data_IF_591968697785
#
_entry.id   IF_591968697785
#
_cell.length_a   1.000
_cell.length_b   1.000
_cell.length_c   1.000
_cell.angle_alpha   90.00
_cell.angle_beta   90.00
_cell.angle_gamma   90.00
#
_symmetry.space_group_name_H-M   'P 1'
#
loop_
_entity.id
_entity.type
_entity.pdbx_description
1 polymer ?
#
# COMPACT_ATOMS: atom_id res chain seq x y z
N UNK A 1 -31.31 -11.34 17.89
CA UNK A 1 -31.00 -11.81 17.82
C UNK A 1 -30.54 -12.16 16.70
N UNK A 2 -29.10 -12.05 16.03
CA UNK A 2 -28.58 -12.16 14.40
C UNK A 2 -28.23 -13.77 14.93
N UNK A 3 -28.93 -14.63 13.90
CA UNK A 3 -28.44 -15.83 13.30
C UNK A 3 -27.23 -15.79 12.57
N UNK A 4 -25.80 -15.74 13.00
CA UNK A 4 -24.71 -15.62 12.22
C UNK A 4 -24.44 -16.94 11.45
N UNK A 5 -24.92 -17.26 10.35
CA UNK A 5 -25.07 -18.77 9.64
C UNK A 5 -23.34 -18.49 9.09
N UNK A 6 -22.60 -19.40 10.30
CA UNK A 6 -21.81 -19.97 9.77
C UNK A 6 -21.75 -21.12 8.83
N UNK A 7 -21.53 -21.00 7.51
CA UNK A 7 -21.39 -21.87 6.39
C UNK A 7 -19.88 -22.44 6.16
N UNK A 8 -20.01 -23.51 7.05
CA UNK A 8 -18.78 -24.65 6.60
C UNK A 8 -18.39 -24.98 5.25
N UNK A 9 -17.60 -25.00 4.82
CA UNK A 9 -17.08 -24.90 3.13
C UNK A 9 -16.13 -26.14 3.20
N UNK A 10 -16.18 -27.28 3.54
CA UNK A 10 -15.19 -28.04 3.27
C UNK A 10 -15.00 -28.54 1.41
N UNK A 11 -14.04 -28.76 1.13
CA UNK A 11 -14.02 -28.72 -0.07
C UNK A 11 -15.08 -30.43 -1.08
N UNK A 12 -15.70 -30.06 -1.76
CA UNK A 12 -16.84 -30.85 -2.36
C UNK A 12 -16.62 -32.11 -2.59
N UNK A 13 -16.27 -33.05 -1.71
CA UNK A 13 -16.23 -34.33 -2.29
C UNK A 13 -17.37 -34.79 -2.83
N UNK A 14 -17.30 -35.38 -3.77
CA UNK A 14 -18.79 -35.83 -4.15
C UNK A 14 -19.63 -36.87 -3.50
N UNK A 15 -20.71 -36.11 -3.40
CA UNK A 15 -21.73 -37.52 -2.86
C UNK A 15 -22.74 -38.07 -3.63
N UNK A 16 -22.38 -39.42 -3.93
CA UNK A 16 -23.23 -40.17 -4.32
C UNK A 16 -23.97 -40.75 -4.03
N UNK A 17 -25.12 -40.59 -4.51
CA UNK A 17 -26.66 -40.68 -4.05
C UNK A 17 -26.88 -42.03 -5.23
N UNK A 18 -27.90 -43.16 -4.36
CA UNK A 18 -27.87 -44.37 -5.08
C UNK A 18 -28.63 -44.15 -6.57
N UNK A 19 -28.96 -43.07 -7.00
CA UNK A 19 -29.59 -42.50 -8.24
C UNK A 19 -28.90 -42.19 -9.56
N UNK A 20 -27.44 -42.59 -9.25
CA UNK A 20 -26.39 -42.31 -10.18
C UNK A 20 -26.40 -41.09 -10.60
N UNK A 21 -27.03 -39.92 -9.95
CA UNK A 21 -27.05 -38.19 -10.04
C UNK A 21 -25.60 -37.71 -9.53
N UNK A 22 -24.81 -37.55 -9.88
CA UNK A 22 -23.64 -36.28 -9.02
C UNK A 22 -24.37 -35.07 -9.44
N UNK A 23 -24.24 -34.61 -8.30
CA UNK A 23 -24.26 -33.52 -8.06
C UNK A 23 -23.28 -32.70 -7.96
N UNK A 24 -22.34 -32.05 -8.61
CA UNK A 24 -21.29 -30.90 -8.64
C UNK A 24 -21.77 -29.93 -8.11
N UNK A 25 -21.19 -29.48 -7.02
CA UNK A 25 -21.71 -28.06 -6.05
C UNK A 25 -20.72 -27.21 -7.04
N UNK A 26 -20.62 -26.25 -7.28
CA UNK A 26 -19.43 -25.38 -7.66
C UNK A 26 -19.10 -24.81 -6.78
N UNK A 27 -17.61 -24.85 -6.83
CA UNK A 27 -17.33 -24.18 -6.12
C UNK A 27 -17.12 -22.73 -5.57
N UNK A 28 -17.38 -22.51 -4.65
CA UNK A 28 -17.45 -21.06 -4.22
C UNK A 28 -16.17 -20.18 -4.93
N UNK A 29 -16.47 -19.38 -5.69
CA UNK A 29 -15.78 -18.39 -6.20
C UNK A 29 -15.41 -17.10 -6.31
N UNK A 30 -14.74 -16.15 -5.83
CA UNK A 30 -14.68 -14.44 -5.52
C UNK A 30 -14.60 -14.36 -3.69
N UNK A 31 -14.74 -13.35 -3.47
CA UNK A 31 -14.62 -12.81 -2.12
C UNK A 31 -15.88 -13.55 -1.14
N UNK A 32 -15.00 -14.21 -0.08
CA UNK A 32 -15.56 -15.31 0.69
C UNK A 32 -15.17 -14.84 2.16
N UNK A 33 -16.23 -14.41 3.13
CA UNK A 33 -15.58 -14.51 4.48
C UNK A 33 -16.07 -15.48 5.29
N UNK A 34 -14.95 -15.84 5.72
CA UNK A 34 -14.73 -17.47 6.74
C UNK A 34 -14.01 -16.52 8.03
N UNK A 35 -15.08 -16.94 9.43
CA UNK A 35 -14.97 -17.16 10.81
C UNK A 35 -13.97 -15.03 10.57
N UNK A 36 -15.18 -14.38 9.80
CA UNK A 36 -14.73 -12.67 10.39
C UNK A 36 -13.63 -12.13 9.14
N UNK A 37 -13.34 -13.39 8.71
CA UNK A 37 -11.67 -12.68 7.34
C UNK A 37 -12.75 -12.67 6.25
N UNK A 38 -11.94 -12.03 5.05
CA UNK A 38 -11.89 -11.96 3.91
C UNK A 38 -10.71 -12.85 3.04
N UNK A 39 -11.39 -13.75 1.65
CA UNK A 39 -10.61 -14.37 1.08
C UNK A 39 -11.16 -14.18 -0.19
N UNK A 40 -10.08 -14.52 -1.51
CA UNK A 40 -10.61 -14.70 -2.49
C UNK A 40 -10.53 -15.96 -3.27
N UNK A 41 -11.42 -16.59 -3.48
CA UNK A 41 -11.14 -18.01 -4.31
C UNK A 41 -11.19 -17.97 -5.55
N UNK A 42 -10.89 -18.56 -6.74
CA UNK A 42 -10.62 -19.16 -8.14
C UNK A 42 -12.02 -19.94 -8.33
N UNK A 43 -12.24 -19.90 -9.57
CA UNK A 43 -13.03 -20.71 -10.25
C UNK A 43 -13.02 -22.01 -9.58
N UNK A 44 -12.12 -22.56 -9.61
CA UNK A 44 -11.71 -24.28 -9.63
C UNK A 44 -12.26 -23.96 -7.59
N UNK A 45 -12.00 -22.99 -6.88
CA UNK A 45 -12.29 -22.77 -5.08
C UNK A 45 -10.90 -23.42 -4.77
N UNK A 46 -10.12 -22.87 -5.05
CA UNK A 46 -8.15 -22.36 -4.09
C UNK A 46 -8.41 -20.97 -3.91
N UNK A 47 -8.09 -21.37 -3.12
CA UNK A 47 -8.07 -19.65 -2.14
C UNK A 47 -6.40 -19.32 -2.46
N UNK A 48 -6.74 -17.99 -3.35
CA UNK A 48 -6.05 -17.17 -3.91
C UNK A 48 -4.84 -16.28 -2.98
N UNK A 49 -3.41 -15.91 -3.21
CA UNK A 49 -2.22 -15.82 -2.46
C UNK A 49 -1.48 -15.22 -2.87
N UNK A 50 -1.07 -13.85 -2.68
CA UNK A 50 0.57 -13.27 -3.00
C UNK A 50 -0.09 -12.53 -4.58
N UNK A 51 -1.35 -11.74 -4.33
CA UNK A 51 -2.08 -11.43 -5.37
C UNK A 51 -2.94 -10.20 -4.98
N UNK A 52 -3.07 -9.35 -6.15
CA UNK A 52 -4.40 -8.27 -6.13
C UNK A 52 -5.34 -8.52 -6.24
N UNK A 53 -6.27 -8.30 -5.30
CA UNK A 53 -7.59 -8.08 -6.04
C UNK A 53 -8.42 -6.84 -6.01
N UNK A 54 -9.45 -6.95 -6.68
CA UNK A 54 -10.67 -5.72 -6.83
C UNK A 54 -11.67 -5.79 -5.99
N UNK A 55 -12.33 -5.31 -4.89
CA UNK A 55 -13.88 -5.08 -4.61
C UNK A 55 -14.10 -3.98 -4.53
N UNK A 56 -15.41 -3.74 -4.78
CA UNK A 56 -15.77 -2.25 -4.21
C UNK A 56 -14.92 -1.29 -4.80
N UNK A 57 -14.46 -1.28 -5.99
CA UNK A 57 -13.69 0.04 -6.68
C UNK A 57 -12.27 0.12 -5.90
N UNK A 58 -12.05 -0.35 -4.62
CA UNK A 58 -10.06 -0.74 -3.70
C UNK A 58 -9.57 -1.97 -4.31
N UNK A 59 -8.29 -1.87 -4.20
CA UNK A 59 -7.51 -2.90 -4.38
C UNK A 59 -7.08 -3.28 -2.81
N UNK A 60 -6.79 -4.75 -3.00
CA UNK A 60 -6.51 -5.29 -1.85
C UNK A 60 -5.37 -6.62 -2.13
N UNK A 61 -4.29 -6.66 -1.69
CA UNK A 61 -3.55 -7.82 -1.61
C UNK A 61 -3.56 -8.75 -0.68
N UNK A 62 -3.50 -10.18 -1.46
CA UNK A 62 -4.09 -11.07 -0.98
C UNK A 62 -2.14 -11.81 -0.14
N UNK A 63 -2.05 -11.75 1.01
CA UNK A 63 -0.67 -12.24 1.46
C UNK A 63 -0.26 -14.25 0.98
N UNK A 64 0.43 -14.33 1.52
CA UNK A 64 0.77 -16.22 1.44
C UNK A 64 0.03 -16.97 1.95
N UNK A 65 -1.12 -16.59 3.30
CA UNK A 65 -1.95 -16.84 4.28
C UNK A 65 -3.31 -16.69 3.09
N UNK A 66 -3.60 -15.94 2.18
CA UNK A 66 -4.44 -15.53 1.52
C UNK A 66 -5.43 -14.23 2.45
N UNK A 67 -4.61 -13.95 3.35
CA UNK A 67 -5.75 -12.68 3.91
C UNK A 67 -5.08 -11.65 3.84
N UNK A 68 -6.33 -10.42 3.77
CA UNK A 68 -5.76 -9.17 3.82
C UNK A 68 -4.64 -8.55 4.06
N UNK A 69 -3.58 -8.43 3.48
CA UNK A 69 -2.03 -7.30 4.19
C UNK A 69 -3.04 -6.09 4.53
N UNK A 70 -2.30 -5.57 5.64
CA UNK A 70 -2.40 -4.28 6.38
C UNK A 70 -1.05 -3.59 6.79
N UNK A 71 -1.29 -2.44 6.53
CA UNK A 71 -0.18 -1.94 7.51
C UNK A 71 1.29 -2.32 6.81
N UNK A 72 1.66 -2.25 4.99
CA UNK A 72 3.04 -2.90 5.09
C UNK A 72 3.02 -2.36 3.49
N UNK A 73 4.39 -2.54 2.55
CA UNK A 73 4.65 -2.37 1.48
C UNK A 73 4.50 -3.10 0.76
N UNK A 74 4.34 -3.31 -0.30
CA UNK A 74 3.97 -4.25 -1.50
C UNK A 74 4.80 -4.02 -2.59
N UNK A 75 5.92 -4.44 -2.92
CA UNK A 75 6.63 -3.55 -4.23
C UNK A 75 6.35 -2.34 -4.11
N UNK A 76 6.12 -1.98 -5.34
CA UNK A 76 5.83 -0.34 -5.53
C UNK A 76 4.81 0.26 -5.04
N UNK A 77 4.00 -0.56 -4.00
CA UNK A 77 2.46 -0.35 -3.52
C UNK A 77 2.23 -0.03 -1.75
N UNK A 78 1.64 0.31 -1.36
CA UNK A 78 1.46 0.43 -0.08
C UNK A 78 0.03 0.09 0.39
N UNK A 79 -0.53 -0.82 1.22
CA UNK A 79 -2.11 -1.05 1.90
C UNK A 79 -1.97 -0.79 3.71
N UNK A 80 -2.86 0.19 3.66
CA UNK A 80 -2.94 0.81 4.76
C UNK A 80 -3.44 -0.20 6.03
N UNK A 81 -3.68 0.57 6.88
CA UNK A 81 -4.33 -0.03 7.76
C UNK A 81 -5.71 -1.06 8.08
N UNK A 82 -6.62 -0.63 7.05
CA UNK A 82 -7.78 -1.03 6.45
C UNK A 82 -7.44 -2.35 5.18
N UNK A 83 -6.25 -2.19 5.00
CA UNK A 83 -5.51 -2.74 3.81
C UNK A 83 -5.52 -2.60 2.34
N UNK A 84 -6.25 -1.12 2.90
CA UNK A 84 -6.51 -0.53 0.84
C UNK A 84 -5.35 -0.09 0.39
N UNK A 85 -5.38 -0.50 -0.63
CA UNK A 85 -4.42 0.62 -1.53
C UNK A 85 -3.80 1.87 -1.50
N UNK A 86 -3.11 2.42 -0.96
CA UNK A 86 -2.84 3.83 -0.45
C UNK A 86 -3.05 4.31 -2.12
N UNK A 87 -3.71 5.47 -2.72
CA UNK A 87 -3.54 6.41 -3.74
C UNK A 87 -4.04 8.05 -3.18
N UNK A 88 -2.79 8.49 -3.91
CA UNK A 88 -2.96 10.29 -3.84
C UNK A 88 -2.96 10.30 -2.06
N UNK A 89 -1.80 9.73 -1.86
CA UNK A 89 -1.90 9.73 -0.14
C UNK A 89 -0.25 9.65 0.31
N UNK A 90 0.28 10.44 1.47
CA UNK A 90 1.30 10.57 2.06
C UNK A 90 1.24 9.57 2.90
N UNK A 91 2.65 8.39 3.34
CA UNK A 91 2.61 7.58 4.13
C UNK A 91 4.10 7.72 4.78
N UNK A 92 3.68 7.58 6.38
CA UNK A 92 5.77 7.85 6.87
C UNK A 92 5.83 6.04 6.73
N UNK A 93 7.24 6.44 6.28
CA UNK A 93 8.69 5.47 5.98
C UNK A 93 8.71 4.70 7.29
N UNK A 94 8.25 5.77 8.70
CA UNK A 94 8.49 4.86 9.87
C UNK A 94 7.88 3.74 10.16
N UNK A 95 6.45 3.42 9.05
CA UNK A 95 5.45 3.01 8.88
C UNK A 95 5.62 1.71 8.13
N UNK A 96 6.58 1.63 7.33
CA UNK A 96 7.17 0.96 6.51
C UNK A 96 8.38 -0.72 7.49
N UNK A 97 7.56 -1.52 8.04
CA UNK A 97 8.26 -2.75 8.20
C UNK A 97 9.69 -2.82 7.73
N UNK A 98 10.68 -2.44 8.41
CA UNK A 98 12.28 -3.02 8.04
C UNK A 98 12.66 -1.37 7.31
N UNK A 99 11.99 -0.55 7.58
CA UNK A 99 13.02 0.98 7.18
C UNK A 99 13.61 1.49 8.46
N UNK A 100 14.72 0.79 8.71
CA UNK A 100 15.86 1.53 9.54
C UNK A 100 16.52 2.66 8.49
N UNK A 101 16.46 3.60 8.33
CA UNK A 101 17.17 4.41 7.92
C UNK A 101 18.35 5.07 8.08
N UNK A 102 19.32 4.90 8.41
CA UNK A 102 20.30 4.85 9.60
C UNK A 102 20.47 6.99 9.49
N UNK A 103 20.04 7.56 8.23
CA UNK A 103 20.58 8.51 7.66
C UNK A 103 18.81 9.20 8.67
N UNK A 104 17.83 9.10 8.56
CA UNK A 104 16.45 9.68 8.97
C UNK A 104 16.73 10.58 10.42
N UNK A 105 17.07 11.45 10.11
CA UNK A 105 17.16 12.49 11.31
C UNK A 105 15.59 12.34 12.25
N UNK A 106 15.49 12.78 12.96
CA UNK A 106 14.24 12.43 13.76
C UNK A 106 12.88 13.37 13.50
N UNK A 107 13.17 13.56 12.78
CA UNK A 107 11.38 14.35 11.65
C UNK A 107 11.20 13.15 10.50
N UNK A 108 10.15 12.77 10.58
CA UNK A 108 9.89 11.61 9.70
C UNK A 108 10.14 11.62 8.59
N UNK A 109 10.64 10.73 7.99
CA UNK A 109 10.45 10.30 6.05
C UNK A 109 9.29 10.02 5.81
N UNK A 110 9.21 10.71 4.49
CA UNK A 110 7.37 10.54 3.98
C UNK A 110 8.27 10.06 2.92
N UNK A 111 7.05 9.52 2.42
CA UNK A 111 6.65 8.85 0.57
C UNK A 111 5.27 9.18 0.34
N UNK A 112 5.29 8.65 -0.62
CA UNK A 112 3.85 9.31 -1.57
C UNK A 112 3.50 8.65 -2.53
N UNK A 113 2.28 7.86 -2.28
CA UNK A 113 2.08 7.19 -3.53
C UNK A 113 0.83 7.60 -4.18
N UNK A 114 1.00 7.45 -5.90
CA UNK A 114 0.60 8.86 -6.80
C UNK A 114 -0.81 8.17 -6.85
N UNK A 115 -1.30 8.29 -8.20
CA UNK A 115 -2.63 8.24 -8.44
C UNK A 115 -2.77 6.60 -8.43
N UNK A 116 -1.92 6.02 -9.38
CA UNK A 116 -2.18 5.04 -10.13
C UNK A 116 -1.60 3.96 -8.50
N UNK A 117 -1.00 4.24 -7.74
CA UNK A 117 -0.93 3.55 -6.36
C UNK A 117 0.87 3.19 -6.09
N UNK A 118 1.26 3.52 -7.04
CA UNK A 118 2.75 3.88 -6.76
C UNK A 118 2.97 4.59 -6.54
N UNK A 119 4.16 4.11 -5.63
CA UNK A 119 5.62 5.31 -5.11
C UNK A 119 6.16 5.99 -5.86
N UNK A 120 6.34 7.58 -5.99
CA UNK A 120 7.12 8.46 -6.54
C UNK A 120 8.31 8.42 -5.96
N UNK A 121 9.31 8.23 -6.67
CA UNK A 121 10.33 7.86 -7.01
C UNK A 121 11.24 9.26 -8.47
N UNK A 122 12.59 9.64 -7.12
CA UNK A 122 13.70 10.16 -8.61
C UNK A 122 12.70 11.47 -9.31
N UNK A 123 11.98 11.87 -8.69
CA UNK A 123 11.19 12.88 -9.62
C UNK A 123 10.54 14.37 -8.77
N UNK A 124 10.22 15.18 -9.35
CA UNK A 124 9.88 16.41 -8.63
C UNK A 124 8.06 16.32 -8.95
N UNK A 125 7.29 16.27 -7.91
CA UNK A 125 6.39 16.18 -7.79
C UNK A 125 5.28 17.14 -7.60
N UNK A 126 3.84 18.05 -8.02
CA UNK A 126 2.70 18.64 -7.39
C UNK A 126 1.91 17.54 -6.77
N UNK A 127 1.58 18.17 -5.45
CA UNK A 127 0.75 17.82 -4.85
C UNK A 127 0.08 18.29 -3.85
N UNK A 128 -1.56 19.08 -4.08
CA UNK A 128 -1.68 19.88 -3.48
C UNK A 128 -1.69 21.19 -3.72
N UNK A 129 -0.86 21.70 -5.30
CA UNK A 129 -0.28 23.09 -5.12
C UNK A 129 1.16 23.33 -4.82
N UNK A 130 1.69 22.93 -4.47
CA UNK A 130 2.93 22.34 -3.73
C UNK A 130 3.67 21.32 -4.82
N UNK A 131 5.24 21.73 -4.90
CA UNK A 131 6.02 21.14 -5.48
C UNK A 131 7.29 19.93 -4.01
N UNK A 132 7.33 18.98 -4.47
CA UNK A 132 7.83 18.44 -3.70
C UNK A 132 9.10 17.14 -4.82
N UNK A 133 10.18 17.18 -4.33
CA UNK A 133 11.25 16.22 -4.71
C UNK A 133 11.47 15.10 -4.07
N UNK A 134 11.42 13.81 -4.55
CA UNK A 134 11.47 12.79 -3.98
C UNK A 134 12.75 11.62 -4.74
N UNK A 135 13.52 11.31 -3.93
CA UNK A 135 14.43 10.82 -4.45
C UNK A 135 14.57 9.20 -5.11
N UNK A 136 15.06 8.04 -5.11
CA UNK A 136 15.67 6.89 -5.90
C UNK A 136 14.90 6.08 -4.93
N UNK A 137 15.04 6.10 -3.84
CA UNK A 137 13.95 5.24 -2.92
C UNK A 137 12.93 5.72 -2.46
N UNK A 138 12.14 6.92 -3.21
CA UNK A 138 10.99 7.60 -2.74
C UNK A 138 10.68 8.18 -1.89
N UNK A 139 12.49 8.91 -0.90
CA UNK A 139 12.07 9.63 0.25
C UNK A 139 11.88 10.76 0.00
N UNK A 140 10.76 11.70 0.42
CA UNK A 140 10.80 12.76 0.65
C UNK A 140 12.03 14.08 0.96
N UNK A 141 12.03 14.68 -0.19
CA UNK A 141 13.91 15.60 0.12
C UNK A 141 13.30 16.71 0.84
N UNK A 142 14.04 16.94 2.17
CA UNK A 142 14.02 18.39 2.45
C UNK A 142 15.33 19.41 2.61
N UNK A 143 15.35 20.26 3.17
CA UNK A 143 16.41 21.21 3.30
C UNK A 143 17.08 21.81 1.70
N UNK A 144 18.57 21.70 1.68
CA UNK A 144 19.24 22.09 0.79
C UNK A 144 19.01 20.68 -0.72
N UNK A 145 18.96 20.94 -1.65
CA UNK A 145 18.86 19.95 -2.88
C UNK A 145 19.73 20.60 -3.91
N UNK A 146 20.45 20.01 -3.95
CA UNK A 146 21.43 19.97 -5.63
C UNK A 146 21.30 19.12 -6.44
N UNK A 147 20.60 19.12 -7.64
CA UNK A 147 19.77 18.76 -8.71
C UNK A 147 20.44 19.46 -10.18
N UNK A 148 20.85 18.69 -10.75
CA UNK A 148 21.28 18.85 -12.15
C UNK A 148 21.99 20.03 -12.34
N UNK A 149 23.22 20.72 -11.33
CA UNK A 149 23.79 21.99 -10.96
C UNK A 149 23.05 23.19 -10.57
N UNK A 150 21.91 22.87 -9.96
CA UNK A 150 21.12 23.47 -9.80
C UNK A 150 20.81 23.47 -8.16
N UNK A 151 20.34 24.61 -7.52
CA UNK A 151 20.25 24.52 -5.88
C UNK A 151 18.92 25.35 -5.43
N UNK A 152 18.18 24.10 -4.99
CA UNK A 152 16.77 24.30 -4.25
C UNK A 152 16.80 24.38 -2.89
N UNK A 153 15.66 24.63 -2.13
CA UNK A 153 15.43 25.18 -1.25
C UNK A 153 14.11 24.24 -0.68
N UNK A 154 13.75 23.32 -0.46
CA UNK A 154 12.54 22.11 0.19
C UNK A 154 12.10 22.85 1.82
N UNK A 155 12.35 23.74 2.35
CA UNK A 155 11.67 24.50 3.67
C UNK A 155 12.54 22.97 4.48
N UNK A 156 11.96 22.95 5.73
CA UNK A 156 12.84 22.22 7.16
C UNK A 156 11.86 20.90 7.29
N UNK A 157 12.63 19.87 8.05
CA UNK A 157 11.97 18.42 8.11
C UNK A 157 11.13 18.23 7.67
N UNK A 158 9.66 18.67 7.85
CA UNK A 158 8.70 18.26 8.24
C UNK A 158 8.03 18.93 6.60
N UNK A 159 8.59 19.88 6.00
CA UNK A 159 7.54 20.62 5.20
C UNK A 159 8.44 19.75 3.63
N UNK A 160 9.04 19.59 3.40
CA UNK A 160 9.68 18.82 1.55
C UNK A 160 9.22 20.22 0.45
N UNK A 161 8.14 21.16 0.92
CA UNK A 161 8.04 21.60 -0.33
C UNK A 161 8.83 22.68 -0.94
N UNK A 162 8.95 22.91 -2.07
CA UNK A 162 9.91 23.84 -2.88
C UNK A 162 9.71 25.39 -2.44
N UNK A 163 10.61 25.85 -1.78
CA UNK A 163 10.75 27.30 -1.44
C UNK A 163 11.14 28.33 -3.16
N UNK A 164 10.37 29.11 -3.16
CA UNK A 164 10.65 30.34 -4.19
C UNK A 164 10.66 31.67 -3.49
N UNK A 165 11.17 32.59 -4.42
CA UNK A 165 11.54 33.91 -3.76
C UNK A 165 13.07 34.06 -2.84
N UNK A 166 12.87 35.12 -2.34
CA UNK A 166 14.11 35.34 -1.33
C UNK A 166 14.18 34.61 0.16
N UNK A 167 15.22 33.78 0.31
CA UNK A 167 15.17 33.23 1.49
C UNK A 167 16.32 33.41 1.97
N UNK A 168 16.30 33.90 3.53
CA UNK A 168 17.67 34.19 4.23
C UNK A 168 17.80 32.63 5.38
N UNK A 169 18.85 32.17 4.29
CA UNK A 169 19.59 30.88 4.86
C UNK A 169 20.23 31.46 6.21
N UNK A 170 19.56 31.84 7.26
CA UNK A 170 20.70 31.68 8.68
C UNK A 170 21.38 30.27 8.93
N UNK A 171 23.11 30.92 8.30
CA UNK A 171 24.00 29.83 8.37
C UNK A 171 23.52 28.14 8.66
N UNK A 172 23.39 26.82 7.27
CA UNK A 172 23.60 25.41 7.71
C UNK A 172 25.00 25.37 7.60
N UNK A 173 25.28 25.62 8.71
CA UNK A 173 27.19 24.84 8.75
C UNK A 173 26.65 23.34 8.78
N UNK A 174 27.10 22.89 7.78
CA UNK A 174 27.64 21.75 7.51
C UNK A 174 28.36 20.87 8.66
N UNK A 175 28.12 20.50 9.61
CA UNK A 175 28.99 19.50 10.60
C UNK A 175 29.44 18.24 9.97
#
# INVERSE_FOLDING_TARGET
AVLSAAALFAAAAPIMTNTGTYRVLAAQSGWTEEDGRLYYYDEDGYKETNTWKKRNGDWFYLDEEGEIATNQRVDDYFVNDEGHMAKNQWVSAENEIGYDSPDSPDGGSWLYFGKDGKIVTAKWMSIDGKTYYFDEDGLMQTGLLELDGQTYYLGEEDDGARKTGWILLETITKD
#
